data_IF_856088925483
#
_entry.id   IF_856088925483
#
_cell.length_a   1.000
_cell.length_b   1.000
_cell.length_c   1.000
_cell.angle_alpha   90.00
_cell.angle_beta   90.00
_cell.angle_gamma   90.00
#
_symmetry.space_group_name_H-M   'P 1'
#
loop_
_entity.id
_entity.type
_entity.pdbx_description
1 polymer ?
#
# COMPACT_ATOMS: atom_id res chain seq x y z
N UNK A 1 -19.93 -18.07 46.89
CA UNK A 1 -19.28 -17.95 48.49
C UNK A 1 -17.99 -18.65 48.71
N UNK A 2 -17.24 -18.89 49.33
CA UNK A 2 -15.72 -19.06 50.27
C UNK A 2 -14.61 -19.25 49.41
N UNK A 3 -13.84 -18.39 50.15
CA UNK A 3 -12.49 -17.72 50.09
C UNK A 3 -11.76 -19.08 50.34
N UNK A 4 -10.37 -19.21 49.83
CA UNK A 4 -9.11 -20.20 50.27
C UNK A 4 -7.93 -19.03 49.85
N UNK A 5 -7.16 -18.29 50.89
CA UNK A 5 -5.91 -17.74 50.84
C UNK A 5 -4.78 -18.80 51.40
N UNK A 6 -3.64 -18.48 50.94
CA UNK A 6 -2.23 -19.41 52.02
C UNK A 6 -1.27 -19.86 50.98
N UNK A 7 -0.57 -19.93 51.08
CA UNK A 7 0.63 -18.90 51.64
C UNK A 7 2.46 -18.59 50.68
N UNK A 8 3.07 -18.50 51.01
CA UNK A 8 4.25 -17.92 50.23
C UNK A 8 5.17 -19.28 51.67
N UNK A 9 6.44 -19.53 51.21
CA UNK A 9 7.85 -19.57 51.39
C UNK A 9 8.72 -19.09 51.17
N UNK A 10 9.77 -18.50 52.10
CA UNK A 10 10.74 -17.79 51.76
C UNK A 10 11.81 -18.94 51.97
N UNK A 11 13.15 -19.10 51.61
CA UNK A 11 14.43 -19.66 51.72
C UNK A 11 15.44 -19.35 51.00
N UNK A 12 16.18 -18.11 51.55
CA UNK A 12 17.23 -17.86 51.53
C UNK A 12 18.74 -18.97 51.41
N UNK A 13 19.54 -19.28 50.76
CA UNK A 13 21.13 -18.76 51.38
C UNK A 13 22.22 -19.55 49.85
N UNK A 14 23.03 -18.36 49.71
CA UNK A 14 24.58 -18.69 49.34
C UNK A 14 24.78 -19.84 48.07
N UNK A 15 25.73 -18.96 47.26
CA UNK A 15 27.00 -18.82 47.12
C UNK A 15 27.35 -18.09 45.74
N UNK A 16 28.68 -17.36 46.47
CA UNK A 16 29.66 -16.91 45.71
C UNK A 16 29.72 -16.45 44.12
N UNK A 17 29.82 -14.82 44.07
CA UNK A 17 30.94 -14.40 43.22
C UNK A 17 32.16 -15.46 42.59
N UNK A 18 32.81 -15.20 41.66
CA UNK A 18 32.97 -13.82 40.86
C UNK A 18 33.21 -13.87 39.42
N UNK A 19 32.51 -13.18 38.53
CA UNK A 19 33.67 -11.69 38.11
C UNK A 19 34.62 -12.26 37.39
N UNK A 20 35.12 -12.21 35.70
CA UNK A 20 35.94 -10.97 35.13
C UNK A 20 35.94 -11.58 33.62
N UNK A 21 35.78 -10.64 32.89
CA UNK A 21 36.32 -9.82 32.11
C UNK A 21 37.04 -10.40 30.99
N UNK A 22 36.89 -10.17 29.64
CA UNK A 22 37.65 -9.76 28.37
C UNK A 22 38.02 -10.70 27.07
N UNK A 23 37.81 -10.35 26.28
CA UNK A 23 38.45 -9.96 24.76
C UNK A 23 38.68 -11.37 24.06
N UNK A 24 38.43 -10.51 22.72
CA UNK A 24 38.67 -10.62 21.24
C UNK A 24 39.20 -11.68 20.28
N UNK A 25 38.17 -11.40 19.13
CA UNK A 25 38.38 -12.00 17.66
C UNK A 25 38.80 -12.73 17.23
N UNK A 26 38.64 -13.61 16.15
CA UNK A 26 38.44 -13.71 15.17
C UNK A 26 37.55 -14.78 14.08
N UNK A 27 37.52 -14.12 12.91
CA UNK A 27 37.14 -14.80 11.51
C UNK A 27 36.63 -15.93 11.20
N UNK A 28 36.27 -16.86 10.82
CA UNK A 28 35.97 -17.62 8.84
C UNK A 28 34.73 -18.09 8.63
N UNK A 29 35.08 -17.86 7.46
CA UNK A 29 33.72 -17.88 6.03
C UNK A 29 33.13 -19.68 6.45
N UNK A 30 32.18 -20.55 5.97
CA UNK A 30 32.07 -21.26 5.27
C UNK A 30 30.76 -21.92 4.82
N UNK A 31 29.66 -21.30 3.46
CA UNK A 31 28.80 -22.51 2.92
C UNK A 31 29.26 -23.23 2.06
N UNK A 32 28.39 -24.33 1.78
CA UNK A 32 27.61 -25.60 1.80
C UNK A 32 28.02 -26.44 0.54
N UNK A 33 27.79 -27.71 1.09
CA UNK A 33 26.77 -28.45 -0.35
C UNK A 33 25.86 -29.55 -0.01
N UNK A 34 25.45 -29.91 -0.72
CA UNK A 34 24.21 -30.63 -1.02
C UNK A 34 24.37 -32.20 -1.55
N UNK A 35 22.91 -33.29 -0.98
CA UNK A 35 22.77 -34.03 -2.51
C UNK A 35 21.27 -34.30 -2.90
N UNK A 36 20.55 -34.01 -3.97
CA UNK A 36 20.29 -34.94 -5.14
C UNK A 36 19.41 -35.94 -5.18
N UNK A 37 18.42 -35.76 -6.00
CA UNK A 37 17.76 -37.53 -6.57
C UNK A 37 17.28 -38.26 -6.24
N UNK A 38 16.37 -39.05 -6.71
CA UNK A 38 15.83 -39.70 -7.17
C UNK A 38 14.72 -40.56 -7.66
N UNK A 39 13.83 -40.48 -8.89
CA UNK A 39 12.83 -40.93 -9.25
C UNK A 39 12.99 -42.67 -8.80
N UNK A 40 11.81 -43.56 -8.86
CA UNK A 40 11.12 -44.10 -10.00
C UNK A 40 9.86 -44.65 -9.24
N UNK A 41 9.01 -45.38 -10.09
CA UNK A 41 7.60 -45.75 -10.18
C UNK A 41 7.17 -47.12 -9.32
N UNK A 42 5.70 -47.21 -8.92
CA UNK A 42 4.63 -48.00 -9.65
C UNK A 42 3.30 -48.29 -8.63
N UNK A 43 2.94 -48.20 -9.24
CA UNK A 43 0.94 -48.72 -9.06
C UNK A 43 0.55 -49.48 -8.43
N UNK A 44 -0.80 -48.78 -7.84
CA UNK A 44 -2.09 -49.22 -7.54
C UNK A 44 -2.34 -48.88 -6.68
N UNK A 45 -3.84 -48.76 -6.54
CA UNK A 45 -4.97 -48.62 -7.32
C UNK A 45 -6.43 -48.88 -5.99
N UNK A 46 -7.26 -48.33 -6.65
CA UNK A 46 -8.55 -47.95 -6.06
C UNK A 46 -9.07 -46.43 -5.36
N UNK A 47 -9.96 -45.50 -6.05
CA UNK A 47 -11.27 -45.81 -6.35
C UNK A 47 -12.23 -44.66 -5.83
N UNK A 48 -13.10 -44.42 -6.92
CA UNK A 48 -14.06 -43.33 -6.72
C UNK A 48 -14.11 -41.96 -6.77
N UNK A 49 -14.53 -41.21 -7.60
CA UNK A 49 -15.06 -40.19 -8.39
C UNK A 49 -16.17 -40.37 -8.11
N UNK A 50 -16.92 -39.39 -7.66
CA UNK A 50 -18.61 -39.23 -7.65
C UNK A 50 -18.87 -38.39 -9.01
N UNK A 51 -20.04 -39.07 -10.12
CA UNK A 51 -20.56 -38.26 -11.37
C UNK A 51 -21.52 -37.11 -10.64
N UNK A 52 -21.60 -36.63 -12.16
CA UNK A 52 -22.15 -35.47 -12.25
C UNK A 52 -23.75 -35.93 -13.03
N UNK A 53 -25.00 -35.25 -12.79
CA UNK A 53 -26.30 -35.67 -13.02
C UNK A 53 -26.66 -35.87 -14.94
N UNK A 54 -27.40 -36.26 -15.34
CA UNK A 54 -27.87 -36.09 -16.55
C UNK A 54 -28.65 -35.39 -16.37
N UNK A 55 -28.78 -34.54 -17.34
CA UNK A 55 -30.23 -33.36 -18.00
C UNK A 55 -31.02 -34.20 -18.98
N UNK A 56 -32.41 -34.24 -19.08
CA UNK A 56 -32.81 -35.30 -19.87
C UNK A 56 -34.31 -33.76 -20.20
N UNK A 57 -33.70 -33.66 -21.59
CA UNK A 57 -35.29 -32.48 -22.09
C UNK A 57 -35.69 -33.43 -23.34
N UNK A 58 -37.12 -33.04 -23.39
CA UNK A 58 -37.60 -33.84 -24.37
C UNK A 58 -37.63 -33.07 -25.68
N UNK A 59 -37.30 -33.81 -27.13
CA UNK A 59 -37.93 -32.54 -28.49
C UNK A 59 -39.21 -32.28 -28.68
N UNK A 60 -39.68 -31.40 -28.83
CA UNK A 60 -40.91 -31.72 -29.83
C UNK A 60 -40.88 -31.67 -31.29
N UNK A 61 -41.85 -32.84 -31.65
CA UNK A 61 -42.19 -32.88 -32.87
C UNK A 61 -42.02 -32.11 -34.09
N UNK A 62 -41.89 -31.49 -34.93
CA UNK A 62 -42.51 -30.63 -36.15
C UNK A 62 -43.28 -31.02 -36.19
N UNK A 63 -44.59 -30.65 -36.61
CA UNK A 63 -46.13 -30.58 -37.61
C UNK A 63 -45.86 -29.22 -38.24
N UNK A 64 -45.87 -28.92 -39.08
CA UNK A 64 -45.75 -27.65 -40.51
C UNK A 64 -46.84 -27.80 -40.90
N UNK A 65 -47.63 -26.69 -40.53
CA UNK A 65 -48.76 -25.62 -41.27
C UNK A 65 -48.52 -24.01 -41.41
N UNK A 66 -49.34 -23.76 -42.51
CA UNK A 66 -48.74 -22.71 -43.65
C UNK A 66 -49.14 -21.10 -42.67
N UNK A 67 -48.52 -20.17 -43.34
CA UNK A 67 -48.47 -18.60 -43.63
C UNK A 67 -48.95 -17.99 -42.86
N UNK A 68 -48.36 -16.94 -41.77
CA UNK A 68 -49.23 -15.71 -41.98
C UNK A 68 -47.98 -14.60 -42.07
N UNK A 69 -47.97 -13.47 -42.69
CA UNK A 69 -47.16 -12.69 -42.67
C UNK A 69 -47.74 -11.69 -41.39
N UNK A 70 -47.44 -11.36 -40.15
CA UNK A 70 -48.00 -10.65 -39.19
C UNK A 70 -47.11 -10.52 -37.82
N UNK A 71 -46.12 -11.29 -37.91
CA UNK A 71 -45.56 -11.31 -36.32
C UNK A 71 -44.30 -10.78 -36.39
N UNK A 72 -43.49 -10.27 -37.45
CA UNK A 72 -41.80 -9.99 -37.51
C UNK A 72 -41.60 -8.70 -37.00
N UNK A 73 -42.52 -7.80 -36.86
CA UNK A 73 -42.33 -6.47 -35.96
C UNK A 73 -42.45 -6.82 -34.52
N UNK A 74 -43.70 -7.62 -33.96
CA UNK A 74 -43.45 -7.87 -32.60
C UNK A 74 -42.37 -8.48 -32.14
N UNK A 75 -41.74 -9.48 -32.89
CA UNK A 75 -40.43 -10.09 -32.32
C UNK A 75 -39.67 -9.31 -32.28
N UNK A 76 -39.17 -8.07 -33.04
CA UNK A 76 -38.52 -6.72 -33.19
C UNK A 76 -38.55 -6.49 -32.12
N UNK A 77 -39.38 -5.33 -31.52
CA UNK A 77 -40.00 -5.20 -30.63
C UNK A 77 -39.96 -5.62 -29.05
N UNK A 78 -40.22 -7.01 -29.02
CA UNK A 78 -39.72 -7.90 -27.75
C UNK A 78 -38.84 -7.72 -27.48
N UNK A 79 -37.40 -7.99 -28.30
CA UNK A 79 -36.19 -8.58 -28.33
C UNK A 79 -35.96 -7.36 -27.90
N UNK A 80 -36.07 -5.80 -28.37
CA UNK A 80 -35.78 -4.95 -28.07
C UNK A 80 -35.98 -4.16 -26.65
N UNK A 81 -37.10 -4.63 -26.44
CA UNK A 81 -37.83 -4.38 -25.13
C UNK A 81 -37.46 -5.36 -24.01
N UNK A 82 -36.73 -6.59 -24.53
CA UNK A 82 -36.18 -7.93 -23.72
C UNK A 82 -34.58 -7.41 -23.56
N UNK A 83 -33.56 -6.68 -24.48
CA UNK A 83 -32.45 -5.79 -23.97
C UNK A 83 -32.79 -4.31 -23.82
N UNK A 84 -33.00 -4.03 -23.40
CA UNK A 84 -34.11 -2.59 -22.54
C UNK A 84 -33.78 -3.32 -21.25
N UNK A 85 -34.94 -3.64 -21.12
CA UNK A 85 -34.86 -4.32 -19.63
C UNK A 85 -34.00 -4.99 -18.80
N UNK A 86 -32.89 -5.88 -19.57
CA UNK A 86 -31.92 -6.76 -19.20
C UNK A 86 -30.62 -5.28 -19.14
N UNK A 87 -30.08 -4.42 -20.04
CA UNK A 87 -29.65 -3.05 -19.88
C UNK A 87 -29.94 -2.60 -18.37
N UNK A 88 -31.47 -2.03 -18.42
CA UNK A 88 -31.91 -1.74 -17.33
C UNK A 88 -31.34 -2.40 -15.50
N UNK A 89 -31.32 -3.74 -15.65
CA UNK A 89 -30.95 -4.96 -14.84
C UNK A 89 -29.83 -5.04 -14.16
N UNK A 90 -28.50 -5.10 -15.54
CA UNK A 90 -27.18 -4.77 -15.65
C UNK A 90 -27.14 -3.53 -14.78
N UNK A 91 -27.41 -2.45 -15.28
CA UNK A 91 -27.73 -1.21 -14.66
C UNK A 91 -27.53 -0.76 -12.87
N UNK A 92 -28.84 -1.40 -12.58
CA UNK A 92 -29.43 -1.34 -11.63
C UNK A 92 -28.71 -2.75 -10.42
N UNK A 93 -27.62 -3.63 -11.14
CA UNK A 93 -27.22 -4.82 -10.67
C UNK A 93 -25.71 -4.42 -10.12
N UNK A 94 -25.09 -3.24 -10.79
CA UNK A 94 -23.87 -3.16 -10.45
C UNK A 94 -23.35 -2.35 -9.23
N UNK A 95 -24.88 -2.05 -8.38
CA UNK A 95 -24.44 -0.90 -7.02
C UNK A 95 -24.21 -1.69 -5.80
N UNK A 96 -23.97 -3.42 -5.93
CA UNK A 96 -23.72 -3.59 -4.42
C UNK A 96 -22.61 -4.47 -4.45
N UNK A 97 -21.77 -4.66 -5.35
CA UNK A 97 -20.74 -5.75 -4.77
C UNK A 97 -19.57 -5.25 -6.18
N UNK A 98 -19.36 -4.17 -6.64
CA UNK A 98 -17.86 -4.11 -7.40
C UNK A 98 -17.73 -2.50 -7.69
N UNK A 99 -18.43 -1.51 -6.97
CA UNK A 99 -18.26 0.16 -7.55
C UNK A 99 -17.07 0.61 -6.57
N UNK A 100 -16.53 -0.20 -5.68
CA UNK A 100 -14.74 0.32 -5.90
C UNK A 100 -13.60 0.10 -7.13
N UNK A 101 -13.83 -0.94 -7.47
CA UNK A 101 -12.85 -1.26 -8.37
C UNK A 101 -13.02 -1.02 -9.41
N UNK A 102 -14.27 -0.75 -10.46
CA UNK A 102 -14.96 0.28 -11.80
C UNK A 102 -14.58 1.53 -11.42
N UNK A 103 -14.57 1.58 -10.36
CA UNK A 103 -14.35 3.07 -10.56
C UNK A 103 -13.61 3.82 -10.05
N UNK A 104 -12.33 2.67 -9.63
CA UNK A 104 -10.87 2.77 -9.50
C UNK A 104 -10.27 2.68 -10.95
N UNK A 105 -11.24 1.70 -12.10
CA UNK A 105 -10.37 1.83 -13.16
C UNK A 105 -10.83 2.67 -14.32
N UNK A 106 -12.03 3.48 -14.03
CA UNK A 106 -12.32 4.51 -14.59
C UNK A 106 -11.48 5.77 -14.44
N UNK A 107 -10.91 6.04 -13.33
CA UNK A 107 -10.30 6.92 -12.14
C UNK A 107 -8.79 6.97 -12.84
N UNK A 108 -8.23 6.29 -12.95
CA UNK A 108 -7.24 5.70 -13.21
C UNK A 108 -6.81 5.95 -14.58
N UNK A 109 -7.66 5.54 -15.53
CA UNK A 109 -8.00 5.45 -17.12
C UNK A 109 -7.97 7.00 -17.44
N UNK A 110 -8.61 7.58 -16.93
CA UNK A 110 -9.10 8.95 -16.97
C UNK A 110 -7.56 9.99 -16.40
N UNK A 111 -7.12 9.50 -15.45
CA UNK A 111 -5.39 10.07 -14.73
C UNK A 111 -4.57 9.64 -16.65
N UNK A 112 -4.13 8.45 -16.72
CA UNK A 112 -3.42 7.88 -17.85
C UNK A 112 -3.71 9.28 -19.15
N UNK A 113 -5.33 9.27 -19.53
CA UNK A 113 -5.64 9.53 -20.59
C UNK A 113 -5.62 11.85 -20.40
N UNK A 114 -5.37 12.22 -19.72
CA UNK A 114 -5.84 13.76 -19.30
C UNK A 114 -4.18 14.33 -18.86
N UNK A 115 -3.29 13.56 -18.75
CA UNK A 115 -1.65 14.15 -18.59
C UNK A 115 -1.51 15.54 -17.94
N UNK A 116 -1.47 15.17 -16.57
CA UNK A 116 -1.55 16.66 -15.53
C UNK A 116 -0.74 17.50 -16.18
N UNK A 117 -1.00 18.51 -17.23
CA UNK A 117 -0.36 19.81 -17.40
C UNK A 117 -1.27 21.01 -17.34
N UNK A 118 -2.02 21.40 -16.00
CA UNK A 118 -2.52 22.66 -15.96
C UNK A 118 -1.90 23.48 -14.85
N UNK A 119 -0.61 23.96 -15.55
CA UNK A 119 -0.26 25.28 -14.60
C UNK A 119 -1.28 26.15 -14.86
N UNK A 120 -0.96 27.36 -13.53
CA UNK A 120 -1.30 28.54 -13.26
C UNK A 120 -0.43 28.77 -12.21
N UNK A 121 1.12 29.99 -13.30
CA UNK A 121 2.15 30.69 -12.22
C UNK A 121 1.88 31.98 -11.58
N UNK A 122 1.55 31.83 -10.41
CA UNK A 122 1.65 33.21 -9.21
C UNK A 122 2.47 32.96 -8.41
N UNK A 123 3.39 33.84 -8.33
CA UNK A 123 3.89 34.31 -6.53
C UNK A 123 4.15 33.72 -5.36
N UNK A 124 4.54 34.00 -4.46
CA UNK A 124 5.37 33.34 -3.35
C UNK A 124 4.44 33.20 -2.38
N UNK A 125 3.17 33.43 -2.41
CA UNK A 125 2.31 32.81 -1.18
C UNK A 125 1.54 31.81 -1.63
N UNK A 126 1.56 31.20 -3.41
CA UNK A 126 1.09 30.40 -3.49
C UNK A 126 1.50 28.62 -3.54
N UNK A 127 2.71 28.64 -2.81
CA UNK A 127 3.40 27.47 -2.49
C UNK A 127 2.58 26.74 -1.36
N UNK A 128 2.09 26.99 -0.42
CA UNK A 128 1.62 26.30 0.54
C UNK A 128 0.43 25.46 -0.12
N UNK A 129 -0.39 26.39 -0.44
CA UNK A 129 -1.91 26.31 -1.69
C UNK A 129 -1.02 25.15 -2.49
N UNK A 130 0.08 24.93 -2.98
CA UNK A 130 -0.02 23.81 -4.09
C UNK A 130 0.39 22.94 -3.06
N UNK A 131 0.92 22.98 -2.13
CA UNK A 131 1.37 21.59 -1.73
C UNK A 131 0.21 20.84 -0.67
N UNK A 132 -1.08 21.82 -0.53
CA UNK A 132 -2.13 21.16 0.02
C UNK A 132 -2.85 20.67 -0.74
N UNK A 133 -2.94 21.45 -2.25
CA UNK A 133 -3.62 20.78 -3.28
C UNK A 133 -2.81 19.53 -4.08
N UNK A 134 -2.01 19.15 -3.39
CA UNK A 134 -1.08 18.46 -4.25
C UNK A 134 -1.30 17.21 -2.92
N UNK A 135 -1.22 17.92 -1.72
CA UNK A 135 -1.79 16.02 -0.49
C UNK A 135 -3.34 15.72 -0.98
N UNK A 136 -4.42 16.84 -1.28
CA UNK A 136 -5.99 16.47 -1.81
C UNK A 136 -5.47 15.65 -2.82
N UNK A 137 -4.74 16.35 -4.12
CA UNK A 137 -4.75 15.21 -5.03
C UNK A 137 -4.26 13.80 -4.61
N UNK A 138 -3.23 13.71 -4.07
CA UNK A 138 -2.45 12.34 -2.94
C UNK A 138 -3.91 11.39 -2.78
N UNK A 139 -4.54 11.77 -1.62
CA UNK A 139 -5.94 11.46 -0.73
C UNK A 139 -6.87 10.78 -2.14
N UNK A 140 -7.14 11.78 -3.25
CA UNK A 140 -8.49 11.37 -3.95
C UNK A 140 -8.11 10.31 -4.65
N UNK A 141 -6.46 10.73 -5.51
CA UNK A 141 -6.22 9.61 -6.50
C UNK A 141 -5.45 8.71 -6.45
N UNK A 142 -5.16 8.65 -4.77
CA UNK A 142 -3.91 7.41 -4.52
C UNK A 142 -2.62 7.30 -5.34
N UNK A 143 -2.89 9.03 -6.02
CA UNK A 143 -1.14 8.72 -7.28
C UNK A 143 -0.73 9.86 -7.28
N UNK A 144 0.89 10.00 -7.45
CA UNK A 144 2.19 10.73 -7.30
C UNK A 144 2.55 10.34 -8.98
N UNK A 145 2.65 11.45 -9.68
CA UNK A 145 3.33 11.00 -10.81
C UNK A 145 4.96 11.88 -10.91
N UNK A 146 5.32 11.20 -12.04
CA UNK A 146 7.00 11.18 -11.91
C UNK A 146 7.47 12.64 -11.79
N UNK A 147 6.69 13.58 -12.29
CA UNK A 147 6.89 14.66 -12.59
C UNK A 147 6.12 15.40 -11.16
N UNK A 148 5.61 14.95 -10.40
CA UNK A 148 4.84 15.42 -9.48
C UNK A 148 5.82 15.21 -7.64
N UNK A 149 6.33 16.29 -7.41
CA UNK A 149 7.73 16.07 -6.46
C UNK A 149 6.92 16.70 -5.11
N UNK A 150 7.11 15.38 -3.93
CA UNK A 150 6.81 15.70 -2.41
C UNK A 150 7.53 16.65 -1.94
N UNK A 151 6.79 17.97 -1.43
CA UNK A 151 7.62 19.49 -1.07
C UNK A 151 7.29 19.70 0.33
N UNK A 152 8.00 19.95 1.01
CA UNK A 152 7.54 20.80 2.26
C UNK A 152 6.40 21.13 2.77
N UNK A 153 5.82 20.83 4.09
CA UNK A 153 3.93 21.19 4.06
C UNK A 153 3.04 19.63 2.94
N UNK A 154 3.67 18.83 2.26
CA UNK A 154 2.85 17.77 2.21
C UNK A 154 2.91 16.83 3.05
N UNK A 155 1.17 16.73 3.20
CA UNK A 155 0.66 15.61 4.28
C UNK A 155 0.20 14.14 3.77
N UNK A 156 0.24 13.06 4.50
CA UNK A 156 -0.66 11.65 4.04
C UNK A 156 -1.74 11.40 4.98
N UNK A 157 -2.93 11.37 4.64
CA UNK A 157 -3.81 11.66 5.59
C UNK A 157 -3.99 10.03 5.70
N UNK A 158 -4.23 9.31 6.45
CA UNK A 158 -4.40 7.88 6.67
C UNK A 158 -5.96 7.63 7.96
N UNK A 159 -7.25 7.45 7.47
CA UNK A 159 -8.28 7.09 7.77
C UNK A 159 -8.15 5.81 8.73
N UNK A 160 -8.00 5.50 10.15
CA UNK A 160 -8.45 4.48 10.94
C UNK A 160 -9.26 3.92 11.23
N UNK A 161 -10.52 4.81 10.83
CA UNK A 161 -11.75 4.39 11.19
C UNK A 161 -12.51 4.58 9.49
N UNK A 162 -13.18 3.08 9.45
CA UNK A 162 -14.39 3.30 8.43
C UNK A 162 -15.65 4.35 8.54
N UNK A 163 -15.91 4.23 9.47
CA UNK A 163 -16.64 5.49 9.65
C UNK A 163 -16.55 7.06 9.30
N UNK A 164 -15.69 7.27 8.80
CA UNK A 164 -15.17 8.60 8.48
C UNK A 164 -14.59 8.25 6.83
N UNK A 165 -15.92 8.27 6.43
CA UNK A 165 -15.96 8.51 4.44
C UNK A 165 -16.13 9.95 4.16
N UNK A 166 -15.36 10.55 4.06
CA UNK A 166 -15.21 12.11 3.95
C UNK A 166 -14.31 12.92 3.20
N UNK A 167 -14.62 14.52 3.23
CA UNK A 167 -13.64 15.63 2.82
C UNK A 167 -12.58 14.97 3.65
N UNK A 168 -11.00 15.02 3.16
CA UNK A 168 -9.86 15.60 3.81
C UNK A 168 -9.79 16.85 4.61
N UNK A 169 -9.20 16.27 6.00
CA UNK A 169 -9.10 16.82 6.68
C UNK A 169 -8.08 18.13 6.81
N UNK A 170 -7.78 19.34 6.89
CA UNK A 170 -6.86 20.31 7.05
C UNK A 170 -6.11 19.72 7.90
N UNK A 171 -4.98 20.68 7.66
CA UNK A 171 -3.32 20.06 8.48
C UNK A 171 -3.87 20.76 9.97
N UNK A 172 -4.39 21.83 9.82
CA UNK A 172 -4.66 22.59 11.21
C UNK A 172 -5.22 21.96 12.18
N UNK A 173 -6.51 21.31 11.83
CA UNK A 173 -7.78 20.54 11.98
C UNK A 173 -6.78 19.07 12.90
N UNK A 174 -6.07 18.52 11.89
CA UNK A 174 -5.11 17.08 12.70
C UNK A 174 -4.12 17.41 13.98
N UNK A 175 -3.60 18.81 13.96
CA UNK A 175 -2.78 19.42 14.85
C UNK A 175 -3.46 19.72 16.06
N UNK A 176 -4.63 20.31 15.88
CA UNK A 176 -5.89 20.47 16.94
C UNK A 176 -6.75 19.71 17.62
N UNK A 177 -6.20 18.08 16.91
CA UNK A 177 -7.39 17.18 17.68
C UNK A 177 -6.65 15.88 17.85
N UNK A 178 -6.07 16.13 18.97
CA UNK A 178 -4.63 14.97 19.33
C UNK A 178 -5.37 14.11 20.21
N UNK A 179 -6.18 13.32 19.14
CA UNK A 179 -6.47 11.68 19.86
C UNK A 179 -7.83 11.09 18.92
N UNK A 180 -8.87 11.67 18.99
CA UNK A 180 -10.02 11.65 18.70
C UNK A 180 -10.75 11.76 17.40
N UNK A 181 -10.26 11.67 16.14
CA UNK A 181 -10.14 12.20 15.46
C UNK A 181 -10.40 11.18 14.39
N UNK A 182 -9.76 10.04 14.47
CA UNK A 182 -9.62 8.89 13.67
C UNK A 182 -8.83 8.92 12.62
N UNK A 183 -7.88 9.85 12.40
CA UNK A 183 -7.31 9.73 11.09
C UNK A 183 -5.59 9.98 12.02
N UNK A 184 -5.19 9.67 11.41
CA UNK A 184 -3.37 10.03 11.17
C UNK A 184 -2.75 10.32 10.20
N UNK A 185 -1.79 11.28 10.29
CA UNK A 185 -1.33 11.96 9.26
C UNK A 185 0.25 12.05 9.16
N UNK A 186 0.78 11.88 8.34
CA UNK A 186 2.33 11.82 8.31
C UNK A 186 2.77 13.11 7.30
N UNK A 187 3.17 14.46 8.29
CA UNK A 187 3.89 14.98 7.45
C UNK A 187 5.33 15.09 6.86
N UNK A 188 5.19 15.81 5.72
CA UNK A 188 7.39 15.97 5.34
C UNK A 188 7.44 17.00 5.45
N UNK A 189 8.05 17.70 6.84
CA UNK A 189 8.87 18.92 6.56
C UNK A 189 10.14 19.45 7.47
N UNK A 190 11.20 19.21 6.24
CA UNK A 190 12.16 19.14 6.63
C UNK A 190 13.10 20.70 7.84
N UNK A 191 11.90 21.53 7.60
CA UNK A 191 12.56 22.50 9.02
C UNK A 191 12.23 22.42 10.36
N UNK A 192 11.19 20.93 10.35
CA UNK A 192 10.66 20.30 11.28
C UNK A 192 10.91 18.97 11.74
N UNK A 193 12.03 18.49 10.95
CA UNK A 193 11.90 17.25 11.10
C UNK A 193 13.48 16.65 10.86
N UNK A 194 14.47 16.96 11.69
CA UNK A 194 15.88 16.99 11.31
C UNK A 194 16.26 15.66 11.20
N UNK A 195 15.62 14.58 11.61
CA UNK A 195 15.77 12.79 10.94
C UNK A 195 15.61 12.84 9.69
N UNK A 196 14.36 13.67 8.93
CA UNK A 196 14.64 13.63 7.38
C UNK A 196 15.53 14.54 6.98
N UNK A 197 16.03 15.73 7.59
CA UNK A 197 17.48 15.81 6.46
C UNK A 197 18.42 15.36 6.79
N UNK A 198 19.00 14.87 7.77
CA UNK A 198 19.67 13.62 7.94
C UNK A 198 19.87 12.69 7.16
N UNK A 199 18.43 12.21 6.19
CA UNK A 199 18.09 10.90 5.68
C UNK A 199 18.29 11.55 4.25
N UNK A 200 17.72 13.09 3.90
CA UNK A 200 17.95 14.04 2.65
C UNK A 200 19.77 14.07 2.64
N UNK A 201 20.85 13.96 3.26
CA UNK A 201 21.44 14.12 3.35
C UNK A 201 22.78 12.70 2.90
N UNK A 202 22.45 12.10 3.85
CA UNK A 202 22.72 10.58 3.47
C UNK A 202 22.33 10.13 1.66
N UNK A 203 21.36 10.25 1.73
CA UNK A 203 20.61 9.96 0.19
C UNK A 203 21.48 10.72 -1.13
N UNK A 204 21.99 12.06 -0.68
CA UNK A 204 22.44 13.18 -1.89
C UNK A 204 24.07 12.67 -1.63
N UNK A 205 24.48 12.11 -0.68
CA UNK A 205 25.84 10.98 -0.82
C UNK A 205 25.57 9.93 -1.73
N UNK A 206 24.70 9.39 -1.38
CA UNK A 206 24.57 7.98 -1.83
C UNK A 206 25.11 8.47 -3.66
N UNK A 207 23.75 9.44 -3.96
CA UNK A 207 23.78 10.12 -5.40
C UNK A 207 24.75 10.49 -5.80
N UNK A 208 25.59 10.66 -5.27
CA UNK A 208 27.66 11.29 -5.75
C UNK A 208 28.55 9.95 -5.47
N UNK A 209 28.22 9.08 -5.33
CA UNK A 209 28.44 7.77 -5.26
C UNK A 209 28.42 6.84 -6.25
N UNK A 210 27.27 6.99 -6.91
CA UNK A 210 26.48 6.34 -7.78
C UNK A 210 26.08 6.96 -8.90
N UNK A 211 26.79 7.39 -10.14
CA UNK A 211 26.85 8.17 -11.49
C UNK A 211 25.63 7.15 -11.88
N UNK A 212 24.81 8.59 -13.10
CA UNK A 212 23.07 8.21 -13.29
C UNK A 212 23.40 7.20 -13.78
N UNK A 213 24.15 6.19 -14.67
CA UNK A 213 24.40 5.05 -15.24
C UNK A 213 23.89 3.57 -14.34
N UNK A 214 24.37 3.78 -13.07
CA UNK A 214 23.75 2.43 -12.62
C UNK A 214 22.48 3.23 -11.36
N UNK A 215 21.65 3.22 -12.03
CA UNK A 215 20.16 3.43 -11.49
C UNK A 215 19.29 1.90 -10.71
N UNK A 216 19.77 1.33 -10.90
CA UNK A 216 19.38 -0.07 -10.09
C UNK A 216 20.31 0.07 -9.04
N UNK A 217 21.44 0.46 -8.91
CA UNK A 217 22.01 0.08 -7.13
C UNK A 217 21.76 1.52 -6.60
N UNK A 218 21.65 2.61 -7.04
CA UNK A 218 20.87 3.34 -6.44
C UNK A 218 19.74 3.52 -6.13
N UNK A 219 18.94 3.21 -6.47
CA UNK A 219 17.44 2.69 -5.91
C UNK A 219 17.36 1.62 -4.63
N UNK A 220 18.50 0.72 -5.11
CA UNK A 220 19.21 -0.77 -3.89
C UNK A 220 19.37 0.26 -3.30
N UNK A 221 20.48 1.38 -3.25
CA UNK A 221 20.96 2.20 -1.58
C UNK A 221 19.70 3.07 -1.05
N UNK A 222 19.17 3.60 -1.73
CA UNK A 222 17.27 3.83 -1.58
C UNK A 222 16.99 3.67 -0.48
N UNK A 223 16.49 2.07 -1.25
CA UNK A 223 15.87 1.10 -0.52
C UNK A 223 16.14 0.48 0.32
N UNK A 224 17.36 0.45 0.95
CA UNK A 224 18.53 -0.28 2.13
C UNK A 224 17.99 0.94 3.18
N UNK A 225 18.77 2.58 2.53
CA UNK A 225 18.35 3.40 3.75
C UNK A 225 17.44 3.50 4.28
N UNK A 226 15.67 3.98 3.62
CA UNK A 226 14.54 3.92 4.00
C UNK A 226 14.43 2.50 4.84
N UNK A 227 14.75 1.08 4.39
CA UNK A 227 14.72 0.13 5.12
C UNK A 227 14.81 0.26 6.48
N UNK A 228 16.34 0.43 6.41
CA UNK A 228 16.91 0.49 7.72
C UNK A 228 16.54 1.52 8.92
N UNK A 229 16.06 2.56 8.15
CA UNK A 229 15.85 3.96 9.19
C UNK A 229 14.26 3.16 9.80
N UNK A 230 13.46 2.63 9.03
CA UNK A 230 12.17 2.46 8.95
C UNK A 230 11.92 0.81 10.06
N UNK A 231 12.49 0.18 10.29
CA UNK A 231 12.63 -0.76 11.48
C UNK A 231 13.08 -2.35 10.95
N UNK A 232 13.93 -2.41 9.58
CA UNK A 232 14.19 -3.32 8.97
C UNK A 232 13.52 -3.79 7.95
N UNK A 233 14.01 -5.06 7.47
CA UNK A 233 13.44 -5.85 6.49
C UNK A 233 12.31 -6.76 7.61
N UNK A 234 11.07 -6.86 6.53
CA UNK A 234 9.61 -7.48 7.67
C UNK A 234 9.26 -8.82 6.95
N UNK A 235 9.40 -9.80 8.07
CA UNK A 235 8.72 -11.18 7.54
C UNK A 235 7.35 -11.70 8.01
N UNK A 236 7.08 -10.73 8.77
CA UNK A 236 5.50 -10.81 9.42
C UNK A 236 4.34 -9.66 9.35
N UNK A 237 3.81 -9.26 8.53
CA UNK A 237 3.11 -7.89 8.51
C UNK A 237 2.29 -7.45 9.83
N UNK A 238 1.81 -8.45 10.48
CA UNK A 238 1.05 -8.32 11.36
C UNK A 238 1.60 -8.03 12.31
N UNK A 239 2.64 -8.75 12.69
CA UNK A 239 3.81 -8.41 13.82
C UNK A 239 4.30 -6.46 13.32
N UNK A 240 4.35 -6.18 12.31
CA UNK A 240 5.42 -5.08 11.94
C UNK A 240 3.90 -4.01 12.22
N UNK A 241 3.09 -4.13 11.71
CA UNK A 241 1.27 -3.25 12.12
C UNK A 241 1.35 -3.42 14.12
N UNK A 242 1.89 -4.49 14.62
CA UNK A 242 1.36 -4.51 15.79
C UNK A 242 2.81 -3.78 16.67
N UNK A 243 3.75 -3.34 16.09
CA UNK A 243 4.67 -2.99 16.58
C UNK A 243 4.10 -1.06 16.55
N UNK A 244 3.86 -1.08 14.80
CA UNK A 244 3.83 0.28 14.79
C UNK A 244 2.26 0.79 15.56
N UNK A 245 1.07 0.36 15.45
CA UNK A 245 0.02 0.77 16.47
C UNK A 245 0.78 1.15 17.98
N UNK A 246 1.64 0.37 18.54
CA UNK A 246 2.19 0.83 20.24
C UNK A 246 2.86 2.01 19.55
N UNK A 247 4.38 2.26 18.55
CA UNK A 247 5.22 3.18 18.35
C UNK A 247 4.34 4.49 18.16
N UNK A 248 3.14 4.47 17.16
CA UNK A 248 2.20 5.44 16.72
C UNK A 248 1.34 6.10 17.85
N UNK A 249 1.46 5.43 18.89
CA UNK A 249 0.46 6.03 20.09
C UNK A 249 1.34 7.02 21.19
N UNK A 250 2.78 6.25 21.50
CA UNK A 250 3.38 6.30 21.89
C UNK A 250 4.21 7.83 21.58
N UNK A 251 4.39 8.32 19.98
CA UNK A 251 4.58 9.34 19.59
C UNK A 251 3.80 10.43 19.43
N UNK A 252 2.58 10.11 19.12
CA UNK A 252 1.36 10.94 19.40
C UNK A 252 1.24 11.24 20.55
N UNK A 253 0.96 10.70 21.42
CA UNK A 253 1.64 11.39 23.01
C UNK A 253 2.71 12.20 23.32
N UNK A 254 3.74 11.47 22.78
CA UNK A 254 4.83 11.97 23.02
C UNK A 254 4.70 13.98 22.21
N UNK A 255 4.09 13.94 21.45
CA UNK A 255 4.09 15.39 20.43
C UNK A 255 3.23 16.22 20.65
N UNK A 256 2.00 15.16 21.35
CA UNK A 256 0.40 16.01 21.40
C UNK A 256 -0.49 16.04 20.22
N UNK A 257 0.03 15.32 19.32
CA UNK A 257 -0.03 15.44 17.79
C UNK A 257 -0.90 14.06 17.35
N UNK A 258 -1.61 13.98 15.92
CA UNK A 258 -2.40 13.14 15.11
C UNK A 258 -1.51 13.02 14.01
N UNK A 259 -0.59 14.30 13.93
CA UNK A 259 0.24 14.86 12.94
C UNK A 259 1.92 13.69 13.11
N UNK A 260 2.65 13.01 12.24
CA UNK A 260 3.95 12.38 12.50
C UNK A 260 4.85 12.53 11.50
N UNK A 261 5.37 13.73 11.96
CA UNK A 261 7.06 13.64 10.97
C UNK A 261 7.11 12.31 10.09
N UNK A 262 7.24 12.30 9.36
CA UNK A 262 8.00 11.20 8.31
C UNK A 262 9.59 10.30 8.71
N UNK A 263 10.07 11.62 9.48
CA UNK A 263 11.83 11.42 9.94
C UNK A 263 11.65 10.51 11.21
N UNK A 264 10.51 11.20 11.75
CA UNK A 264 10.31 10.15 13.31
C UNK A 264 10.01 8.60 13.26
N UNK A 265 9.57 8.48 12.11
CA UNK A 265 8.96 7.10 11.65
C UNK A 265 9.57 6.05 11.88
N UNK A 266 10.39 5.36 12.74
CA UNK A 266 11.19 4.61 13.14
C UNK A 266 10.77 2.77 13.15
N UNK A 267 9.46 2.78 13.12
CA UNK A 267 8.37 1.42 12.41
C UNK A 267 7.95 2.06 11.40
N UNK A 268 8.12 1.71 10.02
CA UNK A 268 7.34 1.78 9.22
C UNK A 268 6.13 0.95 8.32
N UNK A 269 4.74 1.10 7.93
CA UNK A 269 4.54 0.40 7.27
C UNK A 269 4.46 0.64 5.87
N UNK A 270 4.27 -0.09 4.81
CA UNK A 270 4.60 -0.18 3.04
C UNK A 270 4.05 1.64 2.73
N UNK A 271 3.09 2.17 3.44
CA UNK A 271 2.98 3.91 2.95
C UNK A 271 3.51 3.78 3.24
N UNK A 272 4.31 4.19 4.75
CA UNK A 272 5.70 5.41 5.18
C UNK A 272 6.84 5.16 4.61
N UNK A 273 7.07 3.56 4.10
CA UNK A 273 8.61 3.57 3.63
C UNK A 273 8.15 3.66 2.07
N UNK A 274 6.99 3.78 1.16
CA UNK A 274 6.98 4.25 -0.06
C UNK A 274 6.78 5.86 -0.27
N UNK A 275 6.05 6.86 1.00
CA UNK A 275 6.69 8.10 1.01
C UNK A 275 8.16 8.36 1.11
N UNK A 276 8.21 8.38 1.93
CA UNK A 276 9.84 7.97 2.30
C UNK A 276 10.77 8.11 1.43
N UNK A 277 10.36 6.74 0.39
CA UNK A 277 11.26 6.49 -0.66
C UNK A 277 10.96 7.63 -1.43
N UNK A 278 9.99 8.23 -1.95
CA UNK A 278 9.67 9.22 -2.68
C UNK A 278 10.02 10.66 -2.65
N UNK A 279 10.47 10.42 -1.48
CA UNK A 279 10.53 11.92 -0.55
C UNK A 279 12.41 12.28 -1.02
N UNK A 280 13.07 10.99 -1.12
CA UNK A 280 14.39 10.59 -1.14
C UNK A 280 14.20 10.77 -2.69
N UNK A 281 14.04 10.26 -3.15
CA UNK A 281 14.17 10.31 -4.92
C UNK A 281 13.85 11.55 -5.34
N UNK A 282 12.98 12.21 -4.89
CA UNK A 282 12.31 13.68 -5.51
C UNK A 282 13.64 14.27 -5.27
N UNK A 283 14.47 14.08 -3.82
CA UNK A 283 15.34 14.85 -3.29
C UNK A 283 16.83 14.87 -4.56
N UNK A 284 16.90 13.63 -5.12
CA UNK A 284 18.07 13.07 -5.84
C UNK A 284 17.62 13.66 -6.96
N UNK A 285 16.24 14.01 -7.62
CA UNK A 285 15.28 13.66 -8.89
C UNK A 285 15.58 12.65 -9.62
N UNK A 286 15.94 11.60 -8.59
CA UNK A 286 14.97 9.99 -9.34
C UNK A 286 13.83 10.07 -9.84
N UNK A 287 13.18 9.96 -11.02
CA UNK A 287 12.36 9.81 -11.51
C UNK A 287 11.25 8.22 -10.72
N UNK A 288 10.62 8.89 -9.71
CA UNK A 288 9.74 7.61 -9.12
C UNK A 288 8.50 8.05 -8.59
N UNK A 289 7.45 7.32 -9.30
CA UNK A 289 5.71 7.46 -9.08
C UNK A 289 5.66 6.95 -8.14
N UNK A 290 4.67 7.65 -6.97
CA UNK A 290 4.05 6.96 -5.98
C UNK A 290 2.86 6.40 -5.92
N UNK A 291 2.38 5.27 -6.02
CA UNK A 291 0.58 4.65 -5.71
C UNK A 291 0.67 4.14 -5.02
N UNK A 292 -1.11 3.78 -4.93
CA UNK A 292 -1.97 3.42 -3.79
C UNK A 292 -2.46 2.72 -4.12
N UNK A 293 -3.26 1.80 -3.55
CA UNK A 293 -4.55 0.71 -3.52
C UNK A 293 -4.07 -0.36 -3.85
N UNK A 294 -5.20 -1.10 -4.03
CA UNK A 294 -5.03 -2.60 -4.34
C UNK A 294 -4.77 -2.98 -5.62
N UNK A 295 -5.24 -1.87 -6.43
CA UNK A 295 -4.74 -2.38 -8.41
C UNK A 295 -3.49 -2.60 -8.17
N UNK A 296 -2.63 -2.07 -7.84
CA UNK A 296 -1.05 -2.16 -7.57
C UNK A 296 -0.36 -3.06 -6.61
N UNK A 297 -0.93 -3.32 -5.40
CA UNK A 297 -0.42 -3.91 -4.19
C UNK A 297 -1.20 -5.17 -3.99
N UNK A 298 -2.68 -5.34 -4.20
CA UNK A 298 -3.48 -6.23 -3.73
C UNK A 298 -4.26 -5.71 -2.74
N UNK A 299 -3.77 -5.02 -2.14
CA UNK A 299 -4.02 -4.48 -0.28
C UNK A 299 -4.43 -2.68 -0.22
N UNK A 300 -5.94 -2.13 -0.26
CA UNK A 300 -6.16 -1.12 -0.64
C UNK A 300 -5.03 0.06 -0.16
N UNK A 301 -4.44 -0.57 1.37
CA UNK A 301 -4.09 0.87 2.36
C UNK A 301 -2.77 0.72 1.99
N UNK A 302 -2.15 -0.37 1.11
CA UNK A 302 -0.69 -0.02 0.95
C UNK A 302 -0.25 0.71 -0.39
N UNK A 303 1.00 1.15 -0.65
CA UNK A 303 1.59 1.42 -1.41
C UNK A 303 3.34 1.66 -1.44
N UNK A 304 3.19 1.26 -3.33
CA UNK A 304 4.86 1.38 -3.55
C UNK A 304 5.35 2.58 -4.55
N UNK A 305 6.29 2.63 -4.75
CA UNK A 305 7.07 3.14 -6.10
C UNK A 305 7.35 2.72 -7.29
N UNK A 306 7.39 3.28 -8.30
CA UNK A 306 7.19 2.69 -9.86
C UNK A 306 9.05 3.92 -10.12
N UNK A 307 10.00 2.86 -10.15
CA UNK A 307 10.93 3.99 -10.69
C UNK A 307 10.97 3.62 -12.62
N UNK A 308 11.14 4.95 -13.20
CA UNK A 308 11.45 4.60 -14.73
C UNK A 308 12.93 4.42 -14.63
N UNK A 309 13.77 3.23 -15.55
CA UNK A 309 14.90 3.38 -15.88
C UNK A 309 14.60 4.21 -17.19
N UNK A 310 16.06 4.90 -17.58
CA UNK A 310 15.83 4.88 -18.92
C UNK A 310 16.43 3.91 -19.51
N UNK A 311 15.77 3.43 -20.65
CA UNK A 311 15.69 2.36 -21.63
C UNK A 311 17.49 2.66 -22.44
N UNK A 312 18.22 1.85 -22.35
CA UNK A 312 19.29 1.85 -22.67
C UNK A 312 19.28 1.76 -24.61
N UNK A 313 18.12 2.62 -25.25
CA UNK A 313 18.18 2.41 -26.72
C UNK A 313 19.24 3.25 -26.91
N UNK A 314 20.14 2.52 -27.55
CA UNK A 314 21.71 3.07 -28.41
C UNK A 314 20.87 3.09 -29.58
#
# INVERSE_FOLDING_TARGET
MKHIFKKLHIGSNHESSPNRTSNETSTSASTPPPPSCSSDHRASGTGNSPASPPSTSPSPASTVQPLAFGNRTDYFESEEDFQVQLALAISASNSEFRDGAEKDQIRAATLLSLGGNNRIDVDREKGEGKVEDLSKYYWEYNVLDYGERVMDGFYDVFCTSSAVQGKMPSLMDLETNAGDSGFEAVIVNRKLDPALEELMQIAQCIALDWPATDVTILVQQLAELVTGHMGGPVKDANLILAKWMERSTELRTSIQTSVLPIGSINIGLSRHRALLFKVLADTIKLPCRLVKGSHYTGIEDDAVNIIKLEDERL
#
